data_IF_938110523408
#
_entry.id   IF_938110523408
#
_cell.length_a   1.000
_cell.length_b   1.000
_cell.length_c   1.000
_cell.angle_alpha   90.00
_cell.angle_beta   90.00
_cell.angle_gamma   90.00
#
_symmetry.space_group_name_H-M   'P 1'
#
loop_
_entity.id
_entity.type
_entity.pdbx_description
1 polymer ?
#
# COMPACT_ATOMS: atom_id res chain seq x y z
N UNK A 1 -34.79 -15.85 2.95
CA UNK A 1 -34.23 -14.96 2.61
C UNK A 1 -32.54 -14.33 2.90
N UNK A 2 -31.68 -13.83 1.86
CA UNK A 2 -30.56 -13.76 2.33
C UNK A 2 -30.32 -12.63 2.51
N UNK A 3 -29.79 -12.71 4.21
CA UNK A 3 -29.76 -11.72 4.96
C UNK A 3 -28.02 -10.79 4.22
N UNK A 4 -28.22 -10.14 3.46
CA UNK A 4 -26.67 -9.58 2.79
C UNK A 4 -26.50 -8.67 4.06
N UNK A 5 -25.35 -9.11 4.49
CA UNK A 5 -24.33 -8.56 5.15
C UNK A 5 -24.45 -7.71 6.25
N UNK A 6 -25.17 -7.58 7.11
CA UNK A 6 -25.56 -6.71 8.31
C UNK A 6 -26.32 -7.36 9.22
N UNK A 7 -26.00 -7.52 10.89
CA UNK A 7 -27.19 -7.47 11.22
C UNK A 7 -27.10 -5.30 11.63
N UNK A 8 -28.15 -4.95 11.59
CA UNK A 8 -28.03 -3.48 11.21
C UNK A 8 -27.46 -3.07 12.64
N UNK A 9 -26.61 -2.30 13.13
CA UNK A 9 -26.01 -1.54 13.92
C UNK A 9 -24.31 -1.73 13.50
N UNK A 10 -23.74 -2.69 12.95
CA UNK A 10 -21.83 -2.41 13.10
C UNK A 10 -21.28 -1.70 11.76
N UNK A 11 -22.09 -0.83 11.23
CA UNK A 11 -21.22 0.57 10.48
C UNK A 11 -19.99 1.14 10.97
N UNK A 12 -19.59 1.07 12.04
CA UNK A 12 -18.22 0.79 13.03
C UNK A 12 -17.30 0.10 12.59
N UNK A 13 -17.87 -1.13 12.81
CA UNK A 13 -16.64 -2.76 12.71
C UNK A 13 -16.38 -1.98 11.07
N UNK A 14 -17.43 -1.84 10.04
CA UNK A 14 -16.86 -2.00 8.53
C UNK A 14 -15.86 -0.70 8.35
N UNK A 15 -15.91 0.22 8.69
CA UNK A 15 -15.14 1.32 8.95
C UNK A 15 -13.68 1.10 9.44
N UNK A 16 -13.87 0.86 10.50
CA UNK A 16 -12.31 0.11 11.23
C UNK A 16 -11.57 -0.98 10.29
N UNK A 17 -12.37 -1.72 10.11
CA UNK A 17 -11.94 -2.95 9.22
C UNK A 17 -11.36 -2.37 7.83
N UNK A 18 -11.78 -1.32 7.37
CA UNK A 18 -11.43 -1.09 5.82
C UNK A 18 -10.59 -0.22 6.08
N UNK A 19 -10.16 1.12 7.24
CA UNK A 19 -9.02 1.97 7.65
C UNK A 19 -8.00 0.91 7.79
N UNK A 20 -7.91 -0.31 9.07
CA UNK A 20 -6.83 -1.12 9.14
C UNK A 20 -6.51 -1.87 7.83
N UNK A 21 -7.01 -1.97 7.46
CA UNK A 21 -6.73 -2.79 5.87
C UNK A 21 -5.82 -1.98 5.12
N UNK A 22 -6.22 -0.89 4.70
CA UNK A 22 -5.54 0.05 3.95
C UNK A 22 -4.43 0.74 5.24
N UNK A 23 -4.01 0.71 6.14
CA UNK A 23 -3.41 0.76 7.27
C UNK A 23 -2.00 -0.37 7.12
N UNK A 24 -2.64 -1.05 6.91
CA UNK A 24 -1.60 -2.84 6.70
C UNK A 24 -1.12 -2.40 5.48
N UNK A 25 -1.89 -2.17 4.71
CA UNK A 25 -1.11 -2.33 2.63
C UNK A 25 -0.35 -0.97 3.13
N UNK A 26 -0.67 0.06 3.64
CA UNK A 26 0.17 1.27 3.43
C UNK A 26 1.74 0.43 4.00
N UNK A 27 1.53 -0.16 5.32
CA UNK A 27 2.78 -0.70 6.30
C UNK A 27 3.53 -1.12 5.79
N UNK A 28 2.78 -2.26 4.75
CA UNK A 28 3.92 -3.68 3.70
C UNK A 28 4.53 -3.27 2.97
N UNK A 29 3.94 -1.46 2.37
CA UNK A 29 4.74 -1.03 1.22
C UNK A 29 6.51 -0.08 2.13
N UNK A 30 6.08 0.37 3.17
CA UNK A 30 8.04 0.22 3.79
C UNK A 30 8.31 -0.70 3.74
N UNK A 31 9.70 -0.16 3.06
CA UNK A 31 10.84 -1.06 2.98
C UNK A 31 11.59 -1.17 4.53
N UNK A 32 12.43 -2.00 4.78
CA UNK A 32 13.06 -2.24 5.86
C UNK A 32 14.43 -2.95 5.58
N UNK A 33 15.49 -1.86 6.28
CA UNK A 33 16.71 -2.81 6.38
C UNK A 33 17.60 -1.48 5.91
N UNK A 34 19.07 -1.42 5.48
CA UNK A 34 19.73 -0.53 5.15
C UNK A 34 19.59 0.26 3.52
N UNK A 35 19.86 1.25 3.48
CA UNK A 35 19.75 2.37 2.60
C UNK A 35 20.68 2.29 1.55
N UNK A 36 20.41 2.02 0.19
CA UNK A 36 21.07 2.20 -0.67
C UNK A 36 22.16 3.33 -1.24
N UNK A 37 23.34 3.63 -1.37
CA UNK A 37 24.17 4.94 -1.95
C UNK A 37 23.50 5.37 -3.20
N UNK A 38 23.42 4.69 -4.11
CA UNK A 38 23.17 4.67 -5.39
C UNK A 38 21.71 4.21 -5.82
N UNK A 39 21.21 5.33 -6.49
CA UNK A 39 19.51 4.37 -6.95
C UNK A 39 19.70 3.49 -8.16
N UNK A 40 18.65 2.49 -8.20
CA UNK A 40 18.78 1.20 -8.76
C UNK A 40 18.51 1.37 -10.35
N UNK A 41 17.90 2.35 -10.56
CA UNK A 41 17.15 2.73 -11.37
C UNK A 41 17.68 3.61 -12.53
N UNK A 42 18.75 4.59 -12.08
CA UNK A 42 19.45 5.49 -12.97
C UNK A 42 20.62 5.73 -12.09
N UNK A 43 21.14 4.91 -11.31
CA UNK A 43 22.30 5.06 -11.16
C UNK A 43 23.14 6.11 -9.81
N UNK A 44 22.57 7.11 -9.61
CA UNK A 44 22.38 8.22 -9.03
C UNK A 44 22.72 8.15 -7.74
N UNK A 45 23.31 8.64 -7.08
CA UNK A 45 23.64 9.07 -5.51
C UNK A 45 22.30 9.26 -4.69
N UNK A 46 21.98 8.53 -3.93
CA UNK A 46 20.77 9.11 -2.86
C UNK A 46 21.30 9.82 -1.51
N UNK A 47 20.88 10.91 -1.37
CA UNK A 47 20.78 12.11 -0.65
C UNK A 47 21.02 11.31 0.47
N UNK A 48 21.75 11.84 1.52
CA UNK A 48 21.98 11.68 3.12
C UNK A 48 20.39 11.76 3.94
N UNK A 49 20.07 13.06 3.79
CA UNK A 49 18.64 13.34 4.00
C UNK A 49 17.62 12.45 3.32
N UNK A 50 17.67 11.81 2.17
CA UNK A 50 16.64 10.83 2.14
C UNK A 50 16.99 9.45 2.81
N UNK A 51 17.80 8.60 3.09
CA UNK A 51 18.78 7.88 3.46
C UNK A 51 18.37 7.83 4.90
N UNK A 52 18.44 8.83 5.99
CA UNK A 52 17.64 9.20 7.05
C UNK A 52 16.43 9.60 7.23
N UNK A 53 15.84 9.56 6.37
CA UNK A 53 14.33 9.64 6.63
C UNK A 53 13.74 8.43 5.95
N UNK A 54 14.21 7.62 5.51
CA UNK A 54 13.50 6.54 4.79
C UNK A 54 14.52 5.35 4.73
N UNK A 55 14.37 4.26 6.09
CA UNK A 55 15.48 3.17 5.85
C UNK A 55 14.85 2.14 5.20
N UNK A 56 15.98 1.97 4.43
CA UNK A 56 16.23 0.86 2.83
C UNK A 56 15.61 1.74 1.82
N UNK A 57 16.05 2.82 1.29
CA UNK A 57 15.59 3.36 0.17
C UNK A 57 17.10 3.26 -1.18
N UNK A 58 15.66 2.57 -1.83
CA UNK A 58 16.65 1.89 -3.16
C UNK A 58 17.04 2.89 -4.24
N UNK A 59 15.48 3.78 -4.46
CA UNK A 59 15.40 4.57 -5.33
C UNK A 59 15.61 6.42 -5.16
N UNK A 60 16.40 6.76 -6.16
CA UNK A 60 16.16 8.06 -5.97
C UNK A 60 14.98 8.87 -5.37
N UNK A 61 14.70 10.24 -5.78
CA UNK A 61 13.16 11.47 -5.46
C UNK A 61 12.62 11.11 -6.86
N UNK A 62 13.11 11.49 -7.65
CA UNK A 62 12.89 11.48 -9.26
C UNK A 62 12.33 10.05 -9.68
N UNK A 63 12.79 9.12 -9.69
CA UNK A 63 12.66 7.82 -10.15
C UNK A 63 11.66 7.50 -9.12
N UNK A 64 11.55 7.63 -7.72
CA UNK A 64 10.42 6.84 -6.62
C UNK A 64 9.34 7.82 -7.40
N UNK A 65 9.12 8.93 -7.41
CA UNK A 65 8.25 10.11 -7.70
C UNK A 65 7.53 9.39 -9.30
N UNK A 66 8.17 8.66 -10.07
CA UNK A 66 7.41 8.26 -11.60
C UNK A 66 6.83 7.01 -11.04
N UNK A 67 7.42 6.22 -10.50
CA UNK A 67 6.88 4.85 -9.78
C UNK A 67 5.54 4.99 -9.34
N UNK A 68 5.39 6.05 -8.53
CA UNK A 68 4.48 6.51 -7.39
C UNK A 68 3.35 7.09 -8.46
N UNK A 69 3.67 7.98 -9.23
CA UNK A 69 2.76 8.28 -10.21
C UNK A 69 2.64 6.95 -11.35
N UNK A 70 2.72 6.15 -11.87
CA UNK A 70 2.21 4.86 -12.01
C UNK A 70 1.69 4.47 -11.33
N UNK A 71 1.63 3.84 -9.98
CA UNK A 71 0.67 3.56 -8.65
C UNK A 71 -0.62 4.28 -8.69
N UNK A 72 -1.22 4.17 -9.29
CA UNK A 72 -2.35 4.74 -9.02
C UNK A 72 -3.33 3.49 -8.67
N UNK A 73 -4.33 3.82 -8.14
CA UNK A 73 -4.48 2.52 -6.78
C UNK A 73 -5.51 1.57 -7.64
N UNK A 74 -5.05 0.54 -8.61
CA UNK A 74 -6.20 -0.03 -8.95
C UNK A 74 -6.46 -1.34 -8.51
N UNK A 75 -7.38 -0.88 -7.54
CA UNK A 75 -8.43 -1.89 -6.63
C UNK A 75 -10.02 -2.35 -7.14
N UNK A 76 -9.42 -3.08 -8.75
CA UNK A 76 -10.30 -3.95 -9.46
C UNK A 76 -10.82 -5.23 -8.34
N UNK A 77 -10.21 -5.43 -7.41
CA UNK A 77 -10.80 -6.69 -6.65
C UNK A 77 -11.80 -6.20 -5.42
N UNK A 78 -13.01 -6.00 -5.34
CA UNK A 78 -14.05 -5.66 -4.02
C UNK A 78 -13.70 -6.67 -3.11
N UNK A 79 -12.54 -7.15 -2.61
CA UNK A 79 -11.88 -7.68 -1.63
C UNK A 79 -13.04 -7.88 0.14
N UNK A 80 -14.53 -7.30 -0.14
CA UNK A 80 -15.29 -7.49 0.30
C UNK A 80 -16.11 -8.67 -0.06
N UNK A 81 -16.38 -8.67 -0.76
CA UNK A 81 -17.31 -9.98 -1.80
C UNK A 81 -16.79 -11.23 -0.85
N UNK A 82 -18.20 -11.97 -0.45
CA UNK A 82 -17.33 -13.71 -0.08
C UNK A 82 -16.73 -14.38 -1.08
N UNK A 83 -15.97 -14.88 -0.73
CA UNK A 83 -14.90 -15.52 -1.46
C UNK A 83 -15.64 -16.43 -2.19
N UNK A 84 -16.47 -16.75 -2.42
CA UNK A 84 -17.71 -17.59 -3.41
C UNK A 84 -18.62 -16.83 -4.12
N UNK A 85 -18.76 -15.15 -4.55
CA UNK A 85 -19.44 -14.47 -4.92
C UNK A 85 -18.14 -13.68 -6.04
N UNK A 86 -16.45 -14.02 -5.69
CA UNK A 86 -15.74 -13.35 -6.50
C UNK A 86 -15.02 -14.77 -7.37
N UNK A 87 -15.24 -16.07 -7.42
CA UNK A 87 -14.42 -17.11 -7.87
C UNK A 87 -15.48 -17.22 -8.45
N UNK A 88 -16.86 -17.04 -8.97
CA UNK A 88 -17.65 -17.67 -10.20
C UNK A 88 -17.16 -16.95 -11.49
#
# INVERSE_FOLDING_TARGET
MAVGWSRDGDVQGQIDATVKSGVQLARSRLSKGESLTHCEECGIVIPDARRKAIPGVRFCISCQSEIEKGQKAFTLFNRAGSKDSQLK
#
